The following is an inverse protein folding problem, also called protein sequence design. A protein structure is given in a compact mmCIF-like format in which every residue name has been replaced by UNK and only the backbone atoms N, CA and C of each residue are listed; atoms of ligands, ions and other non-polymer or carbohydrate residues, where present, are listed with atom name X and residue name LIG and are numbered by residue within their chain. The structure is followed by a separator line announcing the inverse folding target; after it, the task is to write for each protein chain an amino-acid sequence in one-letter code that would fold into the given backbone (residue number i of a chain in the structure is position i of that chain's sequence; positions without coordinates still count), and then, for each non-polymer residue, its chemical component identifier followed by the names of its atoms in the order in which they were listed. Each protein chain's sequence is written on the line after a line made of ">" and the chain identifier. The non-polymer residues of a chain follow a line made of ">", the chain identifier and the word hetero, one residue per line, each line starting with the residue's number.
data_IF_809986928268
#
_entry.id   IF_809986928268
#
_cell.length_a   1.000
_cell.length_b   1.000
_cell.length_c   1.000
_cell.angle_alpha   90.00
_cell.angle_beta   90.00
_cell.angle_gamma   90.00
#
_symmetry.space_group_name_H-M   'P 1'
#
loop_
_entity.id
_entity.type
_entity.pdbx_description
1 polymer ?
#
# COMPACT_ATOMS: atom_id res chain seq x y z
N UNK A 1 -17.70 3.51 -7.95
CA UNK A 1 -17.11 3.84 -9.42
C UNK A 1 -16.02 4.62 -8.93
N UNK A 2 -14.87 4.87 -8.90
CA UNK A 2 -13.68 6.07 -9.28
C UNK A 2 -14.07 7.15 -9.36
N UNK A 3 -13.75 7.77 -8.59
CA UNK A 3 -14.40 9.47 -8.80
C UNK A 3 -13.84 9.90 -10.55
N UNK A 4 -12.86 9.60 -10.44
CA UNK A 4 -12.41 10.44 -12.02
C UNK A 4 -12.80 8.95 -12.80
N UNK A 5 -12.98 7.30 -12.91
CA UNK A 5 -13.69 7.04 -14.11
C UNK A 5 -14.89 7.40 -14.46
N UNK A 6 -15.76 7.60 -13.28
CA UNK A 6 -17.28 8.05 -13.89
C UNK A 6 -17.50 9.05 -14.74
N UNK A 7 -16.55 10.36 -14.63
CA UNK A 7 -16.79 11.21 -15.71
C UNK A 7 -16.16 10.93 -16.89
N UNK A 8 -14.91 10.04 -16.98
CA UNK A 8 -14.48 9.52 -18.28
C UNK A 8 -15.64 8.81 -19.05
N UNK A 9 -16.76 7.83 -18.22
CA UNK A 9 -17.65 7.22 -18.78
C UNK A 9 -18.62 8.04 -19.55
N UNK A 10 -19.27 9.15 -18.21
CA UNK A 10 -19.80 10.08 -18.85
C UNK A 10 -19.80 11.03 -20.17
N UNK A 11 -18.41 11.05 -20.33
CA UNK A 11 -17.50 12.25 -21.85
C UNK A 11 -17.84 11.36 -22.96
N UNK A 12 -17.36 9.86 -22.71
CA UNK A 12 -17.77 8.67 -23.74
C UNK A 12 -18.84 8.93 -24.01
N UNK A 13 -20.08 8.80 -23.36
CA UNK A 13 -21.30 8.64 -24.24
C UNK A 13 -21.41 10.20 -24.68
N UNK A 14 -20.94 10.96 -24.43
CA UNK A 14 -21.61 12.53 -25.01
C UNK A 14 -20.28 12.25 -26.31
N UNK A 15 -19.31 11.85 -26.50
CA UNK A 15 -18.53 11.63 -27.96
C UNK A 15 -19.35 10.66 -28.45
N UNK A 16 -20.27 10.61 -28.38
CA UNK A 16 -21.21 9.43 -29.52
C UNK A 16 -22.48 10.07 -29.78
N UNK A 17 -22.91 10.68 -28.81
CA UNK A 17 -23.94 11.25 -28.82
C UNK A 17 -23.79 12.58 -29.94
N UNK A 18 -22.32 13.12 -29.57
CA UNK A 18 -21.98 14.74 -30.44
C UNK A 18 -21.58 14.25 -32.10
N UNK A 19 -21.15 12.86 -31.66
CA UNK A 19 -20.88 12.44 -33.24
C UNK A 19 -22.08 11.96 -34.82
N UNK A 20 -23.34 11.66 -33.44
CA UNK A 20 -24.65 10.99 -34.57
C UNK A 20 -25.16 12.45 -34.21
N UNK A 21 -24.99 13.96 -33.96
CA UNK A 21 -25.34 14.51 -33.92
C UNK A 21 -24.86 16.12 -34.81
N UNK A 22 -23.47 15.17 -35.19
CA UNK A 22 -22.94 16.33 -36.07
C UNK A 22 -22.86 15.37 -37.62
N UNK A 23 -23.59 14.15 -37.44
CA UNK A 23 -23.81 13.90 -38.82
C UNK A 23 -25.36 14.04 -39.04
N UNK A 24 -26.17 14.00 -38.44
CA UNK A 24 -27.05 14.44 -38.74
C UNK A 24 -27.31 15.78 -39.65
N UNK A 25 -26.34 16.89 -38.33
CA UNK A 25 -26.33 18.26 -39.11
C UNK A 25 -25.49 18.17 -40.25
N UNK A 26 -24.77 17.29 -40.74
CA UNK A 26 -23.91 17.85 -41.71
C UNK A 26 -24.36 16.55 -42.45
N UNK A 27 -25.71 16.53 -42.87
CA UNK A 27 -26.00 14.97 -43.65
C UNK A 27 -26.44 15.71 -45.30
N UNK A 28 -26.60 17.31 -45.41
CA UNK A 28 -26.66 18.07 -46.20
C UNK A 28 -25.89 18.58 -46.30
N UNK A 29 -24.87 18.56 -47.47
CA UNK A 29 -23.71 18.94 -47.78
C UNK A 29 -23.88 20.16 -49.20
N UNK A 30 -23.27 21.14 -49.06
CA UNK A 30 -23.45 22.10 -50.34
C UNK A 30 -22.13 21.92 -51.17
N UNK A 31 -22.62 21.60 -52.41
CA UNK A 31 -22.00 20.95 -53.52
C UNK A 31 -21.98 22.24 -54.42
N UNK A 32 -22.80 23.36 -54.28
CA UNK A 32 -22.44 24.47 -55.16
C UNK A 32 -23.99 25.75 -55.33
N UNK A 33 -23.69 26.29 -56.10
CA UNK A 33 -24.65 28.04 -55.72
C UNK A 33 -24.96 27.79 -57.42
N UNK A 34 -26.27 28.40 -57.13
CA UNK A 34 -27.38 28.43 -58.04
C UNK A 34 -27.85 30.11 -58.00
N UNK A 35 -28.34 30.73 -59.16
CA UNK A 35 -28.58 31.55 -58.88
C UNK A 35 -30.12 31.86 -59.65
N UNK A 36 -31.02 31.84 -58.38
CA UNK A 36 -32.10 32.26 -59.27
C UNK A 36 -33.21 33.27 -60.32
N UNK A 37 -34.26 32.89 -60.46
CA UNK A 37 -34.64 33.75 -61.57
C UNK A 37 -35.05 35.52 -60.66
N UNK A 38 -34.39 35.80 -59.45
CA UNK A 38 -34.57 36.86 -58.79
C UNK A 38 -33.08 37.75 -58.62
N UNK A 39 -32.18 36.77 -59.06
CA UNK A 39 -30.67 37.04 -59.17
C UNK A 39 -30.21 36.82 -57.84
N UNK A 40 -30.63 35.72 -56.75
CA UNK A 40 -30.15 35.58 -55.50
C UNK A 40 -29.53 34.47 -55.32
N UNK A 41 -28.33 34.08 -54.84
CA UNK A 41 -27.84 33.09 -54.75
C UNK A 41 -28.50 31.84 -53.97
N UNK A 42 -28.55 30.68 -54.42
CA UNK A 42 -29.09 29.34 -53.52
C UNK A 42 -28.26 28.92 -53.59
N UNK A 43 -28.53 27.80 -52.02
CA UNK A 43 -27.09 26.72 -52.13
C UNK A 43 -27.70 25.42 -52.54
N UNK A 44 -26.98 24.57 -53.77
CA UNK A 44 -26.98 23.59 -53.92
C UNK A 44 -26.99 22.62 -52.77
N UNK A 45 -27.61 21.93 -52.45
CA UNK A 45 -27.44 20.61 -51.42
C UNK A 45 -27.81 19.25 -51.93
N UNK A 46 -26.42 17.90 -51.71
CA UNK A 46 -26.45 17.17 -51.52
C UNK A 46 -26.57 16.78 -50.51
N UNK A 47 -27.72 15.52 -50.18
CA UNK A 47 -27.74 14.27 -48.85
C UNK A 47 -26.49 13.25 -49.07
N UNK A 48 -25.48 13.49 -47.94
CA UNK A 48 -24.14 12.81 -48.39
C UNK A 48 -23.91 11.80 -47.33
N UNK A 49 -24.52 10.44 -47.14
CA UNK A 49 -24.36 9.44 -46.27
C UNK A 49 -22.96 9.28 -46.14
N UNK A 50 -22.10 9.29 -46.98
CA UNK A 50 -20.45 9.10 -46.49
C UNK A 50 -20.22 9.99 -45.65
N UNK A 51 -20.38 11.50 -45.13
CA UNK A 51 -19.92 12.37 -44.35
C UNK A 51 -21.16 11.65 -43.04
N UNK A 52 -22.08 11.48 -42.80
CA UNK A 52 -23.09 10.90 -41.78
C UNK A 52 -22.06 9.71 -41.35
N UNK A 53 -21.98 8.68 -42.42
CA UNK A 53 -21.16 7.65 -41.38
C UNK A 53 -20.20 8.09 -40.86
N UNK A 54 -18.89 8.56 -41.74
CA UNK A 54 -17.88 9.48 -41.06
C UNK A 54 -17.79 10.08 -39.80
N UNK A 55 -18.88 10.64 -39.54
CA UNK A 55 -19.05 11.48 -38.11
C UNK A 55 -19.21 11.03 -37.31
N UNK A 56 -20.10 9.86 -37.51
CA UNK A 56 -21.31 8.68 -36.64
C UNK A 56 -19.92 7.77 -36.47
N UNK A 57 -18.80 7.23 -37.19
CA UNK A 57 -17.90 6.06 -36.43
C UNK A 57 -17.07 7.08 -36.11
N UNK A 58 -16.55 8.18 -36.29
CA UNK A 58 -15.49 8.72 -35.61
C UNK A 58 -15.45 9.31 -33.99
N UNK A 59 -16.97 9.52 -33.48
CA UNK A 59 -17.81 9.89 -32.67
C UNK A 59 -17.70 8.90 -31.62
N UNK A 60 -18.16 7.50 -32.72
CA UNK A 60 -18.54 6.11 -31.70
C UNK A 60 -16.72 5.50 -31.63
N UNK A 61 -15.87 5.36 -32.58
CA UNK A 61 -14.20 5.43 -32.03
C UNK A 61 -13.60 6.06 -30.73
N UNK A 62 -13.92 7.82 -31.04
CA UNK A 62 -13.65 7.74 -29.70
C UNK A 62 -14.13 7.72 -28.72
N UNK A 63 -15.74 7.72 -28.11
CA UNK A 63 -16.15 7.63 -27.43
C UNK A 63 -15.51 5.89 -25.93
N UNK A 64 -15.52 5.09 -27.51
CA UNK A 64 -14.85 3.68 -27.01
C UNK A 64 -13.66 3.46 -26.71
N UNK A 65 -12.60 5.00 -26.92
CA UNK A 65 -11.29 5.04 -26.68
C UNK A 65 -11.45 5.57 -25.35
N UNK A 66 -12.52 6.46 -24.94
CA UNK A 66 -12.57 7.18 -23.61
C UNK A 66 -13.36 5.51 -22.25
N UNK A 67 -13.95 4.94 -22.91
CA UNK A 67 -14.39 3.56 -21.77
C UNK A 67 -13.34 2.98 -21.85
N UNK A 68 -12.34 2.80 -22.74
CA UNK A 68 -10.67 1.98 -22.33
C UNK A 68 -10.27 2.90 -21.36
N UNK A 69 -10.15 4.30 -21.57
CA UNK A 69 -9.41 4.99 -20.48
C UNK A 69 -10.24 4.73 -18.94
N UNK A 70 -11.35 4.95 -18.88
CA UNK A 70 -12.30 4.60 -18.08
C UNK A 70 -11.89 3.74 -17.11
N UNK A 71 -12.04 2.63 -17.65
CA UNK A 71 -11.45 1.18 -17.35
C UNK A 71 -10.30 1.11 -16.83
N UNK A 72 -8.89 1.09 -17.32
CA UNK A 72 -7.75 1.46 -16.86
C UNK A 72 -7.85 1.97 -16.07
N UNK A 73 -8.22 3.50 -15.97
CA UNK A 73 -8.21 4.25 -14.31
C UNK A 73 -8.65 3.44 -13.23
N UNK A 74 -10.05 2.90 -13.31
CA UNK A 74 -10.74 1.81 -12.67
C UNK A 74 -9.61 1.20 -11.78
N UNK A 75 -8.96 0.53 -12.77
CA UNK A 75 -8.29 -0.81 -12.63
C UNK A 75 -6.52 -0.30 -11.71
N UNK A 76 -6.64 0.65 -12.25
CA UNK A 76 -5.07 1.12 -11.50
C UNK A 76 -5.59 1.65 -10.18
N UNK A 77 -6.69 2.32 -9.91
CA UNK A 77 -7.37 2.74 -8.74
C UNK A 77 -7.59 1.48 -7.75
N UNK A 78 -8.07 0.16 -8.38
CA UNK A 78 -8.46 -1.09 -7.49
C UNK A 78 -6.71 -1.42 -7.38
N UNK A 79 -5.95 -1.25 -8.03
CA UNK A 79 -4.48 -2.13 -7.95
C UNK A 79 -3.96 -1.10 -6.52
N UNK A 80 -3.93 -0.12 -6.85
CA UNK A 80 -3.65 0.58 -5.48
C UNK A 80 -4.35 0.33 -4.58
N UNK A 81 -5.31 0.70 -4.36
CA UNK A 81 -6.23 0.09 -2.86
C UNK A 81 -5.65 -1.46 -2.11
N UNK A 82 -5.57 -2.19 -3.45
CA UNK A 82 -5.15 -3.57 -2.87
C UNK A 82 -3.93 -3.73 -2.13
N UNK A 83 -2.80 -2.83 -3.07
CA UNK A 83 -1.72 -2.40 -2.37
C UNK A 83 -1.71 -2.13 -1.48
N UNK A 84 -2.38 -1.06 -0.76
CA UNK A 84 -2.59 0.10 0.23
C UNK A 84 -2.88 -0.96 1.72
N UNK A 85 -4.35 -2.63 1.15
CA UNK A 85 -4.50 -3.11 2.40
C UNK A 85 -3.64 -3.95 2.22
N UNK A 86 -2.86 -4.74 1.60
CA UNK A 86 -1.45 -5.81 1.84
C UNK A 86 -0.92 -5.39 2.45
N UNK A 87 -0.45 -3.84 2.63
CA UNK A 87 0.58 -3.01 3.21
C UNK A 87 0.60 -2.82 4.75
N UNK A 88 -0.67 -2.68 4.73
CA UNK A 88 -1.66 -2.94 6.20
C UNK A 88 -1.57 -4.02 6.79
N UNK A 89 -2.14 -5.43 6.19
CA UNK A 89 -1.72 -6.74 6.79
C UNK A 89 -0.47 -6.73 7.14
N UNK A 90 0.28 -6.68 6.32
CA UNK A 90 2.25 -6.78 6.41
C UNK A 90 2.85 -6.39 7.90
N UNK A 91 2.28 -4.75 7.92
CA UNK A 91 2.86 -3.82 9.03
C UNK A 91 2.39 -4.44 10.06
N UNK A 92 0.87 -5.21 10.24
CA UNK A 92 -0.01 -5.91 11.27
C UNK A 92 0.33 -7.15 11.86
N UNK A 93 0.97 -8.04 10.63
CA UNK A 93 1.60 -9.27 10.81
C UNK A 93 3.27 -9.09 11.67
N UNK A 94 4.02 -8.12 11.25
CA UNK A 94 4.99 -8.11 11.62
C UNK A 94 5.41 -7.47 13.03
N UNK A 95 4.43 -6.72 13.43
CA UNK A 95 3.97 -5.73 14.43
C UNK A 95 3.60 -7.07 15.75
N UNK A 96 2.67 -7.99 14.98
CA UNK A 96 2.02 -9.23 16.16
C UNK A 96 3.49 -9.76 16.24
N UNK A 97 4.37 -10.49 15.06
CA UNK A 97 5.56 -11.24 15.53
C UNK A 97 6.72 -10.62 16.28
N UNK A 98 7.00 -9.31 16.00
CA UNK A 98 7.59 -8.40 16.78
C UNK A 98 7.36 -8.78 18.61
N UNK A 99 5.90 -7.97 18.69
CA UNK A 99 5.37 -8.16 20.43
C UNK A 99 5.72 -9.58 20.47
N UNK A 100 5.44 -11.12 20.16
CA UNK A 100 5.24 -12.55 20.72
C UNK A 100 7.01 -12.20 20.80
N UNK A 101 7.93 -12.21 19.88
CA UNK A 101 9.23 -12.27 20.29
C UNK A 101 9.79 -11.13 21.61
N UNK A 102 9.30 -10.64 21.75
CA UNK A 102 9.48 -9.19 23.12
C UNK A 102 8.57 -10.26 24.09
N UNK A 103 7.39 -11.05 24.10
CA UNK A 103 6.92 -12.03 25.01
C UNK A 103 7.99 -13.30 25.48
N UNK A 104 8.08 -13.47 24.82
CA UNK A 104 9.47 -14.34 24.92
C UNK A 104 10.80 -14.69 25.44
N UNK A 105 11.58 -12.96 24.92
CA UNK A 105 12.81 -12.73 25.54
C UNK A 105 12.50 -12.26 26.94
N UNK A 106 11.41 -11.13 27.38
CA UNK A 106 11.24 -10.94 28.91
C UNK A 106 11.05 -12.15 29.77
N UNK A 107 10.61 -12.82 29.87
CA UNK A 107 10.62 -14.33 30.67
C UNK A 107 12.02 -14.60 30.94
N UNK A 108 12.82 -15.26 29.70
CA UNK A 108 13.98 -15.60 29.92
C UNK A 108 15.22 -14.74 30.51
N UNK A 109 15.12 -13.22 30.12
CA UNK A 109 15.99 -11.64 30.77
C UNK A 109 15.55 -12.05 32.15
N UNK A 110 14.50 -12.29 32.73
CA UNK A 110 13.85 -12.04 33.94
C UNK A 110 14.49 -13.28 34.94
N UNK A 111 14.20 -14.51 34.09
CA UNK A 111 15.08 -16.12 34.91
C UNK A 111 16.53 -15.78 34.88
N UNK A 112 17.44 -15.33 33.66
CA UNK A 112 18.72 -15.22 33.86
C UNK A 112 19.16 -14.45 34.78
N UNK A 113 18.35 -13.12 35.31
CA UNK A 113 17.98 -12.22 36.15
C UNK A 113 18.02 -12.83 37.47
N UNK A 114 17.42 -13.41 37.31
CA UNK A 114 16.87 -14.08 39.26
C UNK A 114 17.48 -15.42 39.60
N UNK A 115 18.16 -16.19 38.60
CA UNK A 115 18.96 -17.34 38.87
C UNK A 115 20.55 -16.71 38.98
N UNK A 116 21.33 -15.56 38.58
CA UNK A 116 22.42 -14.83 38.94
C UNK A 116 22.29 -14.66 40.43
N UNK A 117 20.89 -13.35 40.42
CA UNK A 117 20.58 -12.80 42.03
C UNK A 117 20.76 -14.06 43.23
N UNK A 118 20.24 -15.44 42.99
CA UNK A 118 20.24 -16.62 43.56
C UNK A 118 21.26 -17.00 43.65
N UNK A 119 22.65 -16.78 43.13
CA UNK A 119 23.55 -17.29 42.77
C UNK A 119 24.65 -16.23 43.67
N UNK A 120 24.50 -14.71 43.62
CA UNK A 120 24.94 -14.04 44.86
C UNK A 120 24.68 -14.61 46.02
N UNK A 121 23.62 -14.62 46.15
CA UNK A 121 23.10 -15.02 47.68
C UNK A 121 23.66 -16.01 48.11
N UNK A 122 23.95 -17.50 47.51
CA UNK A 122 24.54 -18.45 47.61
C UNK A 122 25.91 -18.19 48.35
N UNK A 123 26.24 -16.89 47.51
CA UNK A 123 28.07 -17.30 47.64
C UNK A 123 28.41 -16.21 48.72
N UNK A 124 27.37 -15.02 49.09
CA UNK A 124 27.42 -14.48 50.29
C UNK A 124 27.08 -15.21 51.50
N UNK A 125 26.03 -16.53 51.52
CA UNK A 125 25.67 -17.56 52.44
C UNK A 125 27.07 -18.43 52.46
N UNK A 126 27.52 -18.64 51.67
CA UNK A 126 29.00 -19.25 52.14
C UNK A 126 29.99 -18.47 52.83
N UNK A 127 30.58 -17.47 52.23
CA UNK A 127 31.54 -16.56 52.68
C UNK A 127 31.18 -15.57 53.92
N UNK A 128 30.05 -16.23 54.54
CA UNK A 128 29.47 -15.56 55.84
C UNK A 128 29.62 -16.75 56.75
N UNK A 129 29.62 -18.15 56.53
CA UNK A 129 29.70 -19.22 57.17
C UNK A 129 30.93 -19.86 57.49
N UNK A 130 31.71 -19.54 56.55
CA UNK A 130 33.67 -19.17 56.86
C UNK A 130 33.69 -18.20 58.20
N UNK A 131 32.84 -17.61 57.69
CA UNK A 131 33.56 -15.91 59.10
C UNK A 131 33.25 -16.48 59.91
N UNK A 132 32.19 -16.91 60.21
CA UNK A 132 31.35 -17.30 61.66
C UNK A 132 32.12 -18.71 62.38
N UNK A 133 32.86 -19.68 61.47
CA UNK A 133 33.37 -20.62 62.48
C UNK A 133 34.52 -20.11 63.28
N UNK A 134 34.33 -20.28 64.09
CA UNK A 134 35.54 -20.09 65.20
C UNK A 134 36.34 -20.95 65.49
N UNK A 135 36.42 -22.13 64.56
CA UNK A 135 37.33 -23.29 64.83
C UNK A 135 38.67 -22.90 63.47
N UNK A 136 37.97 -22.23 62.52
CA UNK A 136 39.36 -21.90 61.37
C UNK A 136 40.26 -20.88 62.05
N UNK A 137 41.72 -20.72 61.84
CA UNK A 137 42.82 -19.73 61.94
C UNK A 137 42.73 -18.47 61.33
N UNK A 138 42.93 -17.40 61.55
CA UNK A 138 42.36 -16.33 60.41
C UNK A 138 43.20 -16.46 59.29
N UNK A 139 44.08 -17.19 58.88
CA UNK A 139 44.54 -17.61 57.38
C UNK A 139 44.07 -18.77 56.22
N UNK A 140 43.95 -19.33 57.69
CA UNK A 140 42.63 -20.32 57.28
C UNK A 140 41.32 -19.77 56.52
N UNK A 141 40.72 -18.35 56.83
CA UNK A 141 39.43 -18.13 56.57
C UNK A 141 40.00 -17.59 55.33
N UNK A 142 41.03 -16.46 54.82
CA UNK A 142 41.47 -15.99 53.92
C UNK A 142 41.73 -16.81 52.58
N UNK A 143 42.36 -17.88 53.33
CA UNK A 143 42.15 -18.94 52.05
C UNK A 143 41.02 -19.20 51.28
N UNK A 144 40.55 -20.00 52.22
CA UNK A 144 39.03 -20.12 52.04
C UNK A 144 37.86 -19.48 51.11
N UNK A 145 38.02 -17.83 52.01
CA UNK A 145 37.45 -16.90 50.99
C UNK A 145 37.95 -16.55 49.55
N UNK A 146 39.68 -16.76 49.30
CA UNK A 146 39.99 -16.67 48.42
C UNK A 146 39.40 -17.79 47.31
N UNK A 147 39.69 -19.37 47.55
CA UNK A 147 39.14 -20.32 46.89
C UNK A 147 37.78 -20.33 45.93
N UNK A 148 36.76 -20.18 47.10
CA UNK A 148 35.33 -19.40 46.75
C UNK A 148 35.27 -18.84 45.84
N UNK A 149 36.00 -17.34 45.47
CA UNK A 149 35.87 -16.52 44.88
C UNK A 149 36.53 -16.80 43.49
N UNK A 150 37.72 -18.21 43.39
CA UNK A 150 38.05 -18.77 42.27
C UNK A 150 37.17 -19.36 41.65
N UNK A 151 36.42 -20.06 42.78
CA UNK A 151 35.72 -21.06 42.18
C UNK A 151 34.49 -20.67 41.56
N UNK A 152 34.16 -19.96 41.61
CA UNK A 152 32.86 -19.01 41.01
C UNK A 152 33.57 -18.02 39.90
N UNK A 153 34.62 -18.01 39.74
CA UNK A 153 34.87 -16.85 38.78
C UNK A 153 35.11 -15.07 38.75
N UNK A 154 35.32 -15.12 40.24
CA UNK A 154 35.15 -13.53 40.73
C UNK A 154 36.89 -13.14 41.05
N UNK A 155 37.42 -13.12 39.97
CA UNK A 155 38.44 -12.62 39.88
C UNK A 155 38.70 -11.01 39.61
#
# INVERSE_FOLDING_TARGET
>A
MNRIAGPLFIIGWFCIASGIILGIVNLDQVVGYEENYLGETEEITETSWVSFVNFVVAGVITGCIMFGFAEIVNLLDRGNKLKEESNRIMQKSTSIAINESNKTKQPVENGITSLNRAKELSIEQELKEVDNDKSLSHGMKEAMKASIKRREGIE
#
